data_IF_600159236930
#
_entry.id   IF_600159236930
#
_cell.length_a   1.000
_cell.length_b   1.000
_cell.length_c   1.000
_cell.angle_alpha   90.00
_cell.angle_beta   90.00
_cell.angle_gamma   90.00
#
_symmetry.space_group_name_H-M   'P 1'
#
loop_
_entity.id
_entity.type
_entity.pdbx_description
1 polymer ?
#
# COMPACT_ATOMS: atom_id res chain seq x y z
N UNK A 1 -22.98 5.01 10.25
CA UNK A 1 -22.17 4.17 8.46
C UNK A 1 -21.91 3.22 8.65
N UNK A 2 -21.68 2.17 7.57
CA UNK A 2 -20.97 1.28 7.83
C UNK A 2 -19.40 1.30 6.98
N UNK A 3 -18.45 1.49 7.55
CA UNK A 3 -17.27 1.59 6.55
C UNK A 3 -16.58 -0.03 6.74
N UNK A 4 -16.87 -0.73 5.29
CA UNK A 4 -16.05 -2.29 5.03
C UNK A 4 -14.91 -1.99 4.24
N UNK A 5 -13.84 -2.49 5.17
CA UNK A 5 -12.46 -2.35 4.64
C UNK A 5 -12.64 -4.10 4.00
N UNK A 6 -11.46 -4.29 2.99
CA UNK A 6 -10.99 -5.39 2.49
C UNK A 6 -9.84 -5.01 2.24
N UNK A 7 -8.94 -6.06 2.20
CA UNK A 7 -7.44 -5.85 1.47
C UNK A 7 -7.51 -7.84 0.76
N UNK A 8 -6.93 -7.34 -0.22
CA UNK A 8 -6.78 -7.90 -1.36
C UNK A 8 -5.31 -9.33 -0.97
N UNK A 9 -4.63 -9.12 -0.85
CA UNK A 9 -3.39 -10.36 -0.19
C UNK A 9 -2.74 -10.44 0.87
N UNK A 10 -1.76 -11.59 0.78
CA UNK A 10 -1.04 -11.40 2.17
C UNK A 10 -1.77 -10.91 3.28
N UNK A 11 -2.96 -10.88 3.79
CA UNK A 11 -3.79 -10.69 4.82
C UNK A 11 -3.48 -12.34 5.60
N UNK A 12 -2.72 -12.20 6.69
CA UNK A 12 -1.85 -13.12 7.50
C UNK A 12 -2.77 -13.11 8.63
N UNK A 13 -2.60 -12.07 9.37
CA UNK A 13 -3.01 -11.75 10.76
C UNK A 13 -5.07 -11.40 11.20
N UNK A 14 -5.64 -11.98 11.98
CA UNK A 14 -6.89 -11.43 12.19
C UNK A 14 -6.99 -9.91 12.77
N UNK A 15 -5.78 -9.51 13.19
CA UNK A 15 -5.91 -7.96 13.16
C UNK A 15 -5.59 -6.95 11.98
N UNK A 16 -5.60 -8.19 10.56
CA UNK A 16 -5.08 -7.16 9.20
C UNK A 16 -6.38 -6.27 9.42
N UNK A 17 -6.03 -4.80 9.25
CA UNK A 17 -7.00 -3.67 8.68
C UNK A 17 -7.44 -2.87 10.21
N UNK A 18 -7.46 -3.39 10.88
CA UNK A 18 -8.16 -3.39 12.54
C UNK A 18 -7.72 -1.88 12.81
N UNK A 19 -6.49 -1.86 12.75
CA UNK A 19 -5.91 -0.19 13.13
C UNK A 19 -6.15 0.66 11.82
N UNK A 20 -6.32 0.30 10.96
CA UNK A 20 -6.68 1.48 9.81
C UNK A 20 -8.34 2.11 10.07
N UNK A 21 -8.62 1.26 11.21
CA UNK A 21 -10.17 1.92 11.50
C UNK A 21 -9.60 3.49 12.00
N UNK A 22 -8.72 3.66 12.94
CA UNK A 22 -8.64 5.10 13.37
C UNK A 22 -8.76 5.92 12.31
N UNK A 23 -7.92 5.67 11.25
CA UNK A 23 -7.77 6.51 10.01
C UNK A 23 -8.92 6.77 9.28
N UNK A 24 -10.21 5.72 8.94
CA UNK A 24 -11.21 5.46 8.67
C UNK A 24 -12.16 6.19 9.29
N UNK A 25 -12.20 6.42 10.49
CA UNK A 25 -13.19 7.28 11.92
C UNK A 25 -12.71 8.62 11.46
N UNK A 26 -10.94 8.51 11.82
CA UNK A 26 -10.64 10.44 11.58
C UNK A 26 -11.21 11.11 10.85
N UNK A 27 -11.20 10.68 9.13
CA UNK A 27 -11.25 11.47 8.05
C UNK A 27 -12.82 11.02 7.14
N UNK A 28 -13.28 9.91 7.67
CA UNK A 28 -14.68 9.65 6.97
C UNK A 28 -15.94 9.80 8.09
N UNK A 29 -15.66 9.26 9.55
CA UNK A 29 -16.39 9.76 10.37
C UNK A 29 -17.23 10.94 10.23
N UNK A 30 -16.40 12.15 9.94
CA UNK A 30 -17.50 13.90 9.72
C UNK A 30 -18.18 13.78 9.08
N UNK A 31 -18.12 13.14 7.77
CA UNK A 31 -18.87 13.20 6.79
C UNK A 31 -20.05 11.93 6.76
N UNK A 32 -19.83 11.06 7.45
CA UNK A 32 -20.58 9.98 7.48
C UNK A 32 -21.62 9.25 8.89
N UNK A 33 -21.18 10.49 10.30
CA UNK A 33 -22.02 10.48 10.86
C UNK A 33 -23.32 10.67 10.66
N UNK A 34 -24.13 9.92 11.38
CA UNK A 34 -25.62 10.04 11.25
C UNK A 34 -26.00 10.44 12.63
N UNK A 35 -27.14 11.24 13.12
CA UNK A 35 -27.73 11.91 14.31
C UNK A 35 -26.64 11.21 14.99
N UNK A 36 -25.11 12.14 15.61
CA UNK A 36 -24.42 12.25 16.07
C UNK A 36 -23.18 11.03 16.37
N UNK A 37 -23.97 9.70 15.74
CA UNK A 37 -23.32 8.56 16.16
C UNK A 37 -22.01 8.35 14.92
N UNK A 38 -21.12 8.05 15.41
CA UNK A 38 -19.93 7.71 14.73
C UNK A 38 -19.96 6.69 13.96
N UNK A 39 -19.73 5.98 12.23
CA UNK A 39 -19.88 5.68 11.56
C UNK A 39 -19.19 4.27 12.65
N UNK A 40 -19.50 2.61 12.02
CA UNK A 40 -19.11 1.40 12.25
C UNK A 40 -17.77 1.09 11.31
N UNK A 41 -17.16 0.30 11.65
CA UNK A 41 -15.79 0.20 10.90
C UNK A 41 -15.61 -1.20 10.80
N UNK A 42 -15.39 -1.92 9.74
CA UNK A 42 -15.35 -3.27 9.24
C UNK A 42 -14.36 -3.84 8.72
N UNK A 43 -12.99 -4.72 9.03
CA UNK A 43 -12.28 -5.10 8.25
C UNK A 43 -12.68 -6.58 7.69
N UNK A 44 -12.53 -7.26 7.03
CA UNK A 44 -12.97 -8.41 6.34
C UNK A 44 -11.79 -9.50 6.40
N UNK A 45 -11.64 -9.86 7.48
CA UNK A 45 -10.50 -10.90 7.36
C UNK A 45 -10.75 -12.51 6.87
N UNK A 46 -10.18 -12.96 6.07
CA UNK A 46 -10.18 -14.18 5.03
C UNK A 46 -8.32 -14.98 5.22
N UNK A 47 -7.36 -14.43 5.66
CA UNK A 47 -6.61 -14.81 5.70
C UNK A 47 -5.82 -16.30 6.21
N UNK A 48 -7.23 -16.63 7.05
CA UNK A 48 -7.01 -18.05 7.74
C UNK A 48 -7.01 -19.13 6.17
N UNK A 49 -8.20 -18.27 5.01
CA UNK A 49 -8.73 -19.19 4.03
C UNK A 49 -6.90 -19.16 2.82
N UNK A 50 -6.28 -18.51 2.64
CA UNK A 50 -5.46 -17.56 1.94
C UNK A 50 -4.52 -18.51 1.71
N UNK A 51 -3.33 -18.32 0.68
CA UNK A 51 -2.46 -19.29 0.18
C UNK A 51 -1.52 -20.02 1.57
N UNK A 52 -1.24 -21.19 1.35
CA UNK A 52 -0.55 -21.58 2.80
C UNK A 52 0.67 -22.03 1.60
N UNK A 53 1.74 -21.64 1.93
CA UNK A 53 3.20 -22.43 1.40
C UNK A 53 4.02 -23.25 2.23
N UNK A 54 3.59 -24.48 2.13
CA UNK A 54 4.54 -26.06 2.79
C UNK A 54 5.90 -25.73 3.07
N UNK A 55 6.96 -24.89 2.23
CA UNK A 55 8.13 -24.74 1.99
C UNK A 55 9.07 -23.59 2.23
N UNK A 56 7.39 -22.67 3.19
CA UNK A 56 7.47 -21.28 3.47
C UNK A 56 8.29 -20.29 2.12
N UNK A 57 7.70 -20.59 0.88
CA UNK A 57 8.47 -19.58 -0.05
C UNK A 57 9.78 -19.85 -0.18
N UNK A 58 10.72 -20.99 0.42
CA UNK A 58 11.71 -21.72 0.08
C UNK A 58 12.32 -21.66 -1.42
N UNK A 59 11.07 -21.63 -2.40
CA UNK A 59 11.28 -21.70 -3.63
C UNK A 59 11.68 -19.91 -4.43
N UNK A 60 11.65 -18.72 -3.58
CA UNK A 60 12.34 -17.85 -3.68
C UNK A 60 13.71 -17.98 -3.98
N UNK A 61 14.36 -17.11 -5.15
CA UNK A 61 14.96 -16.77 -5.17
C UNK A 61 16.18 -15.76 -3.94
N UNK A 62 17.19 -16.36 -3.61
CA UNK A 62 18.16 -16.12 -2.15
C UNK A 62 19.20 -15.03 -2.85
N UNK A 63 19.11 -13.74 -1.93
CA UNK A 63 20.21 -12.71 -2.26
C UNK A 63 21.92 -13.09 -1.34
N UNK A 64 22.77 -13.01 -1.52
CA UNK A 64 24.31 -12.74 -1.25
C UNK A 64 23.65 -11.21 0.44
N UNK A 65 23.53 -9.94 -0.45
CA UNK A 65 23.80 -8.83 0.43
C UNK A 65 22.90 -8.60 1.58
N UNK A 66 21.44 -9.48 1.34
CA UNK A 66 20.68 -9.45 2.76
C UNK A 66 21.21 -10.64 3.79
N UNK A 67 22.00 -10.81 3.97
CA UNK A 67 22.30 -12.24 4.47
C UNK A 67 21.52 -13.36 4.25
N UNK A 68 20.86 -13.66 3.56
CA UNK A 68 19.90 -14.93 3.04
C UNK A 68 20.85 -16.21 2.26
N UNK A 69 21.64 -16.51 2.68
CA UNK A 69 22.13 -17.90 1.74
C UNK A 69 21.89 -18.27 0.68
N UNK A 70 22.42 -17.13 -0.17
CA UNK A 70 22.65 -17.90 -1.70
C UNK A 70 24.20 -18.49 -2.10
N UNK A 71 23.99 -19.83 -2.78
CA UNK A 71 25.50 -20.39 -2.81
C UNK A 71 26.35 -19.80 -3.40
N UNK A 72 27.62 -19.61 -3.07
CA UNK A 72 28.60 -18.78 -3.65
C UNK A 72 28.73 -19.17 -5.19
N UNK A 73 28.05 -19.84 -5.85
CA UNK A 73 28.29 -20.18 -7.52
C UNK A 73 27.38 -19.60 -8.01
N UNK A 74 25.97 -18.66 -7.74
CA UNK A 74 25.10 -17.85 -8.81
C UNK A 74 25.95 -17.08 -8.95
N UNK A 75 26.91 -17.49 -10.40
CA UNK A 75 27.31 -16.13 -11.11
C UNK A 75 26.61 -15.25 -12.33
N UNK A 76 25.37 -14.15 -11.11
CA UNK A 76 25.30 -12.95 -12.13
C UNK A 76 26.79 -12.23 -12.08
N UNK A 77 27.99 -12.32 -12.84
CA UNK A 77 28.91 -11.70 -13.81
C UNK A 77 30.39 -12.97 -13.81
N UNK A 78 29.94 -13.77 -14.84
CA UNK A 78 31.16 -14.87 -15.55
C UNK A 78 31.66 -14.28 -16.34
N UNK A 79 31.71 -12.70 -16.76
CA UNK A 79 32.97 -12.50 -17.87
C UNK A 79 34.26 -11.26 -16.81
N UNK A 80 34.09 -11.36 -15.68
CA UNK A 80 35.38 -10.56 -14.95
C UNK A 80 36.68 -11.14 -13.79
N UNK A 81 36.36 -12.38 -13.73
CA UNK A 81 37.28 -13.37 -13.16
C UNK A 81 38.71 -13.92 -13.97
N UNK A 82 39.07 -12.79 -14.45
CA UNK A 82 40.66 -13.12 -14.96
C UNK A 82 41.79 -12.19 -14.05
N UNK A 83 41.82 -11.49 -12.56
CA UNK A 83 42.43 -10.95 -12.20
C UNK A 83 42.47 -11.44 -10.50
N UNK A 84 43.55 -12.35 -10.06
CA UNK A 84 42.88 -12.93 -8.37
C UNK A 84 43.27 -11.37 -7.93
N UNK A 85 43.01 -12.10 -6.31
CA UNK A 85 42.88 -11.01 -4.88
C UNK A 85 42.74 -9.51 -5.26
N UNK A 86 42.02 -9.11 -5.34
CA UNK A 86 42.11 -7.22 -5.35
C UNK A 86 40.31 -7.42 -4.52
N UNK A 87 39.86 -6.92 -3.49
CA UNK A 87 39.11 -6.43 -2.96
C UNK A 87 38.01 -4.97 -3.91
N UNK A 88 37.18 -5.17 -3.57
CA UNK A 88 36.00 -4.44 -4.92
C UNK A 88 36.51 -2.61 -4.01
N UNK A 89 36.53 -2.89 -2.84
CA UNK A 89 37.04 -1.38 -2.23
C UNK A 89 38.38 -0.93 -2.27
N UNK A 90 39.29 -1.45 -2.96
CA UNK A 90 40.57 -0.84 -3.05
C UNK A 90 41.38 -0.17 -4.32
N UNK A 91 40.45 -0.13 -5.42
CA UNK A 91 40.39 0.81 -6.59
C UNK A 91 40.77 1.98 -6.07
N UNK A 92 41.66 3.01 -5.84
CA UNK A 92 41.76 4.48 -6.78
C UNK A 92 41.41 4.82 -7.82
N UNK A 93 40.27 5.91 -7.90
CA UNK A 93 40.06 6.83 -8.68
C UNK A 93 40.75 6.76 -10.29
N UNK A 94 40.28 5.50 -11.22
CA UNK A 94 40.97 5.38 -12.53
C UNK A 94 40.52 6.84 -13.06
N UNK A 95 41.54 7.90 -14.19
CA UNK A 95 41.39 8.90 -14.23
C UNK A 95 40.57 8.70 -15.48
N UNK A 96 39.77 9.82 -15.73
CA UNK A 96 38.56 10.23 -17.07
C UNK A 96 38.98 9.39 -17.98
N UNK A 97 38.38 8.78 -19.17
CA UNK A 97 38.29 8.21 -20.13
C UNK A 97 37.34 9.30 -20.89
N UNK A 98 38.27 10.20 -22.02
CA UNK A 98 37.61 11.43 -22.40
C UNK A 98 36.74 11.18 -23.18
N UNK A 99 35.64 11.98 -23.29
CA UNK A 99 34.03 12.08 -23.51
C UNK A 99 33.89 11.95 -24.84
N UNK A 100 32.55 11.10 -25.47
CA UNK A 100 31.67 11.06 -26.61
C UNK A 100 30.58 11.83 -26.36
N UNK A 101 29.72 12.18 -27.50
CA UNK A 101 28.49 12.99 -26.86
C UNK A 101 27.48 12.92 -26.12
N UNK A 102 27.26 13.33 -25.20
CA UNK A 102 25.99 12.64 -24.57
C UNK A 102 25.58 14.39 -24.54
N UNK A 103 24.01 14.31 -25.37
CA UNK A 103 23.18 14.91 -25.40
C UNK A 103 22.07 15.10 -24.19
N UNK A 104 22.70 16.07 -23.48
CA UNK A 104 21.74 16.64 -22.13
C UNK A 104 22.76 16.45 -20.86
N UNK A 105 24.10 16.96 -20.74
CA UNK A 105 24.67 17.27 -19.81
C UNK A 105 24.01 18.42 -18.90
N UNK A 106 22.72 17.62 -17.95
CA UNK A 106 22.78 18.92 -17.11
C UNK A 106 23.88 19.10 -15.98
N UNK A 107 23.79 20.22 -15.48
CA UNK A 107 24.93 20.48 -14.09
C UNK A 107 24.57 20.11 -13.41
N UNK A 108 25.63 19.13 -12.47
CA UNK A 108 24.85 19.09 -10.71
C UNK A 108 24.54 20.28 -10.62
N UNK A 109 23.48 20.10 -9.90
CA UNK A 109 22.80 21.60 -9.17
C UNK A 109 23.79 21.65 -7.94
N UNK A 110 24.45 22.40 -8.03
CA UNK A 110 24.81 23.03 -6.35
C UNK A 110 23.87 22.71 -5.24
N UNK A 111 24.38 21.96 -4.32
CA UNK A 111 23.15 21.44 -3.26
C UNK A 111 22.19 22.35 -2.47
N UNK A 112 20.89 22.40 -3.17
CA UNK A 112 19.94 22.68 -2.71
C UNK A 112 19.96 22.91 -1.53
N UNK A 113 19.77 24.32 -0.69
CA UNK A 113 19.80 23.65 0.76
C UNK A 113 18.23 23.00 1.16
N UNK A 114 18.76 22.58 2.12
CA UNK A 114 17.50 21.32 2.18
C UNK A 114 16.33 22.19 2.60
N UNK A 115 15.03 22.63 2.36
CA UNK A 115 14.27 23.48 2.88
C UNK A 115 14.49 23.21 4.33
N UNK A 116 13.99 24.54 5.73
CA UNK A 116 14.21 24.17 6.45
C UNK A 116 12.78 23.69 6.76
N UNK A 117 12.70 22.71 8.18
CA UNK A 117 11.20 21.83 8.38
C UNK A 117 10.23 22.93 8.59
N UNK A 118 10.27 24.15 8.87
CA UNK A 118 9.30 25.12 9.19
C UNK A 118 8.96 25.27 7.98
N UNK A 119 9.51 24.95 6.90
CA UNK A 119 8.77 25.64 4.53
C UNK A 119 7.60 24.45 4.58
N UNK A 120 7.50 23.39 5.13
CA UNK A 120 7.05 22.84 5.32
C UNK A 120 5.33 22.83 5.13
N UNK A 121 4.87 23.14 4.01
CA UNK A 121 3.10 23.57 4.24
C UNK A 121 2.10 22.60 5.40
N UNK A 122 1.56 23.26 5.88
CA UNK A 122 1.14 22.97 7.19
C UNK A 122 -0.33 21.40 6.48
N UNK A 123 -0.98 21.58 5.52
CA UNK A 123 -1.50 20.61 4.50
C UNK A 123 -0.58 19.46 4.17
N UNK A 124 0.86 19.73 3.73
CA UNK A 124 1.45 18.47 3.81
C UNK A 124 2.24 17.74 4.65
N UNK A 125 2.40 18.69 5.93
CA UNK A 125 2.94 17.97 7.10
C UNK A 125 2.29 16.83 7.61
N UNK A 126 1.42 15.59 7.49
CA UNK A 126 1.09 14.31 7.79
C UNK A 126 1.98 14.11 7.27
N UNK A 127 1.71 13.83 5.54
CA UNK A 127 2.36 12.82 4.69
C UNK A 127 3.70 13.25 5.01
N UNK A 128 4.49 14.20 4.84
CA UNK A 128 5.88 14.42 5.66
C UNK A 128 6.25 13.48 6.97
N UNK A 129 5.51 13.83 7.93
CA UNK A 129 5.44 12.93 8.88
C UNK A 129 5.41 11.76 8.26
N UNK A 130 4.21 10.81 7.92
CA UNK A 130 4.58 9.64 7.35
C UNK A 130 5.90 8.93 6.50
N UNK A 131 6.25 9.48 5.84
CA UNK A 131 7.40 9.48 4.64
C UNK A 131 8.81 9.97 5.56
N UNK A 132 8.71 10.47 6.66
CA UNK A 132 9.96 10.72 7.54
C UNK A 132 10.16 9.37 8.38
N UNK A 133 8.65 9.21 8.96
CA UNK A 133 8.89 7.97 9.94
C UNK A 133 9.01 6.34 8.87
N UNK A 134 8.86 6.31 7.62
CA UNK A 134 8.65 5.11 6.69
C UNK A 134 10.23 4.63 5.90
N UNK A 135 10.85 5.83 6.29
CA UNK A 135 12.18 6.33 5.36
C UNK A 135 13.18 6.05 6.34
N UNK A 136 12.93 6.09 7.93
CA UNK A 136 13.51 6.04 9.07
C UNK A 136 13.12 4.19 9.27
N UNK A 137 12.07 4.01 9.45
CA UNK A 137 12.07 2.23 9.55
C UNK A 137 12.90 1.35 8.69
N UNK A 138 13.44 0.67 9.55
CA UNK A 138 14.72 -0.34 9.01
C UNK A 138 13.97 -1.17 7.55
N UNK A 139 14.65 -0.99 6.37
CA UNK A 139 14.08 -1.25 5.14
C UNK A 139 14.38 -3.33 5.36
N UNK A 140 13.78 -3.76 6.40
CA UNK A 140 13.54 -5.54 5.35
C UNK A 140 12.81 -5.17 4.14
N UNK A 141 12.76 -6.44 3.62
CA UNK A 141 12.05 -6.90 2.33
C UNK A 141 10.54 -7.28 2.91
N UNK A 142 9.86 -6.06 3.49
CA UNK A 142 8.80 -5.98 4.14
C UNK A 142 7.68 -4.84 3.89
N UNK A 143 6.65 -4.67 3.25
CA UNK A 143 5.44 -3.73 3.23
C UNK A 143 4.89 -3.47 4.23
N UNK A 144 5.26 -2.04 4.93
CA UNK A 144 5.11 -2.12 6.39
C UNK A 144 4.01 -2.14 6.82
N UNK A 145 2.81 -1.19 5.92
CA UNK A 145 1.15 -1.51 6.37
C UNK A 145 0.39 -2.62 6.33
N UNK A 146 0.97 -3.76 5.85
CA UNK A 146 0.34 -5.12 5.82
C UNK A 146 1.09 -6.17 6.43
N UNK A 147 2.48 -6.05 7.00
CA UNK A 147 3.05 -6.76 7.47
C UNK A 147 3.62 -6.38 8.64
N UNK A 148 2.99 -4.89 9.36
CA UNK A 148 3.18 -4.22 10.46
C UNK A 148 1.87 -4.23 10.83
N UNK A 149 1.18 -4.44 11.79
CA UNK A 149 -0.54 -4.38 12.63
C UNK A 149 0.09 -2.48 12.78
N UNK A 150 1.16 -2.33 13.86
CA UNK A 150 1.62 -1.11 14.27
C UNK A 150 1.28 -0.18 13.73
N UNK A 151 1.91 -0.58 11.94
CA UNK A 151 2.31 0.58 11.30
C UNK A 151 1.05 1.15 10.26
N UNK A 152 -0.48 0.07 10.27
CA UNK A 152 -1.29 0.46 10.13
C UNK A 152 -2.21 1.56 10.35
N UNK A 153 -1.89 1.77 11.85
CA UNK A 153 -2.05 3.69 12.10
C UNK A 153 -1.58 4.36 12.03
N UNK A 154 -0.51 4.58 10.99
CA UNK A 154 0.65 5.43 10.87
C UNK A 154 0.28 6.58 10.25
N UNK A 155 -0.69 7.00 9.29
CA UNK A 155 -1.74 7.60 8.87
C UNK A 155 -2.12 8.37 9.87
N UNK A 156 -2.85 7.88 10.74
CA UNK A 156 -3.77 8.46 12.05
C UNK A 156 -2.62 9.41 13.09
N UNK A 157 -1.67 8.07 13.35
CA UNK A 157 -0.70 9.11 14.10
C UNK A 157 -0.13 10.16 13.87
N UNK A 158 0.54 10.08 12.30
CA UNK A 158 1.23 11.29 11.59
C UNK A 158 0.46 12.02 11.42
N UNK A 159 -0.79 12.29 11.33
CA UNK A 159 -1.81 13.55 11.40
C UNK A 159 -1.75 13.86 12.58
N UNK A 160 -2.03 13.38 14.03
CA UNK A 160 -2.29 13.60 15.03
C UNK A 160 -0.92 14.62 16.00
N UNK A 161 0.06 14.04 15.28
CA UNK A 161 1.44 14.83 15.05
C UNK A 161 1.62 16.20 14.82
N UNK A 162 1.17 15.88 13.67
CA UNK A 162 0.99 17.40 12.51
C UNK A 162 -0.06 18.31 12.87
N UNK A 163 -0.77 17.84 14.02
CA UNK A 163 -1.92 18.82 14.62
C UNK A 163 -0.76 19.95 15.67
N UNK A 164 0.09 18.76 16.33
CA UNK A 164 1.10 19.29 17.23
C UNK A 164 2.30 20.31 16.76
N UNK A 165 2.46 19.77 15.41
CA UNK A 165 4.05 20.45 14.85
C UNK A 165 4.74 21.23 15.67
N UNK A 166 3.81 22.45 14.97
CA UNK A 166 4.14 23.78 15.98
C UNK A 166 4.86 23.61 17.10
N UNK A 167 3.62 23.34 17.97
CA UNK A 167 4.39 23.23 19.71
C UNK A 167 5.33 22.29 19.93
N UNK A 168 5.44 21.16 19.29
CA UNK A 168 6.64 20.38 19.22
C UNK A 168 7.83 20.60 18.83
N UNK A 169 7.92 21.50 17.36
CA UNK A 169 8.82 21.80 16.88
C UNK A 169 9.64 23.44 17.67
N UNK A 170 8.55 24.08 18.26
CA UNK A 170 9.46 25.10 18.79
C UNK A 170 10.48 25.23 19.95
N UNK A 171 10.15 23.61 20.67
CA UNK A 171 11.33 23.39 21.99
C UNK A 171 12.42 22.96 21.39
N UNK A 172 12.90 22.99 20.06
CA UNK A 172 13.90 22.21 19.63
C UNK A 172 14.88 22.98 19.44
N UNK A 173 16.45 22.81 19.07
CA UNK A 173 17.19 24.43 18.36
C UNK A 173 17.44 23.85 17.43
N UNK A 174 17.42 22.73 16.49
CA UNK A 174 17.72 22.89 15.10
C UNK A 174 16.99 21.71 14.04
N UNK A 175 17.01 21.97 13.28
CA UNK A 175 15.60 21.22 12.41
C UNK A 175 16.11 20.05 12.17
N UNK A 176 17.17 19.03 12.83
CA UNK A 176 17.60 17.44 12.78
C UNK A 176 16.79 17.39 13.98
N UNK A 177 16.70 18.24 15.70
CA UNK A 177 16.31 17.70 16.45
C UNK A 177 15.22 17.72 16.45
N UNK A 178 14.27 18.82 15.71
CA UNK A 178 13.00 18.73 15.34
C UNK A 178 12.65 17.60 15.12
N UNK A 179 13.07 17.29 13.33
CA UNK A 179 12.71 16.11 13.41
C UNK A 179 12.43 14.65 14.04
N UNK A 180 13.53 14.58 14.68
CA UNK A 180 13.98 13.85 15.56
C UNK A 180 12.66 13.57 16.88
N UNK A 181 12.41 14.58 17.14
CA UNK A 181 10.98 14.78 18.14
C UNK A 181 10.02 14.41 17.31
N UNK A 182 9.67 15.21 16.12
CA UNK A 182 8.45 14.75 15.30
C UNK A 182 8.13 13.26 15.23
N UNK A 183 9.33 12.67 14.73
CA UNK A 183 9.45 11.00 14.45
C UNK A 183 9.12 10.40 15.37
N UNK A 184 9.44 10.34 16.66
CA UNK A 184 9.76 9.70 18.30
C UNK A 184 8.14 9.88 19.22
N UNK A 185 7.34 11.20 18.23
CA UNK A 185 6.01 11.27 19.03
C UNK A 185 5.54 10.24 17.40
N UNK A 186 5.66 10.26 16.73
CA UNK A 186 4.88 9.08 15.95
C UNK A 186 5.16 8.33 16.65
N UNK A 187 6.32 7.24 16.59
CA UNK A 187 6.48 6.39 17.64
C UNK A 187 5.38 5.72 18.26
N UNK A 188 5.97 7.32 19.39
CA UNK A 188 5.00 7.22 20.73
C UNK A 188 3.28 7.25 20.46
N UNK A 189 2.92 7.23 19.69
CA UNK A 189 1.70 7.33 19.00
C UNK A 189 0.89 5.86 18.35
N UNK A 190 2.07 5.44 17.77
CA UNK A 190 1.84 3.91 17.34
C UNK A 190 2.09 2.93 18.29
N UNK A 191 2.81 3.00 19.15
CA UNK A 191 3.42 1.99 19.96
C UNK A 191 2.88 2.37 21.79
N UNK A 192 2.11 3.33 22.04
CA UNK A 192 1.25 3.60 23.36
C UNK A 192 2.45 3.80 24.10
N UNK A 193 3.47 4.40 24.11
CA UNK A 193 4.55 5.35 25.24
C UNK A 193 5.45 4.40 25.51
N UNK A 194 6.13 3.73 24.27
CA UNK A 194 7.16 2.89 24.82
C UNK A 194 8.45 3.68 24.20
N UNK A 195 8.99 4.46 24.66
CA UNK A 195 10.03 5.23 24.41
C UNK A 195 11.29 4.87 23.64
N UNK A 196 11.78 4.83 22.35
CA UNK A 196 13.01 4.30 21.74
C UNK A 196 13.91 5.12 22.30
N UNK A 197 14.71 4.64 22.91
CA UNK A 197 16.06 5.47 23.28
C UNK A 197 17.20 6.47 23.22
N UNK A 198 17.24 6.93 22.84
CA UNK A 198 17.86 8.13 22.28
C UNK A 198 19.19 8.01 21.52
N UNK A 199 19.90 6.44 21.73
CA UNK A 199 21.10 6.31 20.98
C UNK A 199 20.80 5.79 20.11
N UNK A 200 19.47 4.82 19.60
CA UNK A 200 18.94 3.65 19.02
C UNK A 200 18.58 4.71 17.34
N UNK A 201 18.32 5.80 17.86
CA UNK A 201 17.81 6.94 17.02
C UNK A 201 18.86 7.43 16.45
N UNK A 202 19.54 8.14 16.47
CA UNK A 202 21.22 8.75 16.31
C UNK A 202 21.47 7.79 14.61
N UNK A 203 21.67 6.55 15.59
CA UNK A 203 22.43 5.32 14.52
C UNK A 203 21.30 4.85 13.03
N UNK A 204 19.75 5.30 13.71
CA UNK A 204 18.54 5.14 12.69
C UNK A 204 18.57 6.32 11.63
N UNK A 205 19.14 7.81 11.88
CA UNK A 205 19.27 8.69 10.86
C UNK A 205 20.32 8.35 10.27
N UNK A 206 21.20 8.05 11.08
CA UNK A 206 22.50 8.33 9.86
C UNK A 206 22.22 6.92 8.49
N UNK A 207 21.62 5.53 9.09
CA UNK A 207 21.19 4.83 7.72
C UNK A 207 19.98 5.55 6.92
N UNK A 208 19.35 6.66 7.38
CA UNK A 208 18.48 6.84 5.86
C UNK A 208 18.85 7.83 5.38
N UNK A 209 20.09 9.28 5.87
CA UNK A 209 20.90 10.10 5.62
C UNK A 209 21.82 9.60 4.19
N UNK A 210 21.88 8.05 4.63
CA UNK A 210 23.94 7.34 3.74
C UNK A 210 22.78 6.41 2.79
N UNK A 211 21.45 6.31 2.80
CA UNK A 211 20.99 5.47 1.87
C UNK A 211 20.65 6.70 0.39
N UNK A 212 19.91 7.65 1.08
CA UNK A 212 19.70 8.72 0.29
C UNK A 212 20.54 9.86 -0.77
N UNK A 213 21.76 9.65 0.28
CA UNK A 213 23.31 10.00 -0.22
C UNK A 213 23.90 9.16 -1.29
N UNK A 214 23.42 7.99 -1.37
CA UNK A 214 24.08 7.34 -2.37
C UNK A 214 23.11 7.00 -3.25
N UNK A 215 22.07 7.40 -3.77
CA UNK A 215 21.15 6.81 -4.65
C UNK A 215 21.17 7.82 -6.09
N UNK A 216 22.63 9.30 -5.65
CA UNK A 216 22.48 10.18 -6.35
C UNK A 216 23.42 9.87 -7.60
N UNK A 217 24.74 9.05 -7.00
CA UNK A 217 25.80 8.88 -7.97
C UNK A 217 26.15 7.84 -8.21
N UNK A 218 25.46 6.80 -8.29
CA UNK A 218 24.93 5.18 -8.79
C UNK A 218 25.41 5.19 -10.62
N UNK A 219 26.38 4.71 -10.93
CA UNK A 219 26.31 4.02 -12.16
C UNK A 219 25.12 3.12 -12.78
N UNK A 220 24.96 3.21 -13.35
CA UNK A 220 23.95 2.08 -14.09
C UNK A 220 23.89 0.39 -13.99
N UNK A 221 25.33 -0.16 -13.40
CA UNK A 221 25.46 -1.27 -12.98
C UNK A 221 25.12 -1.66 -11.46
N UNK A 222 25.50 -0.30 -10.75
CA UNK A 222 25.06 -0.03 -9.70
C UNK A 222 23.29 -0.11 -9.25
N UNK A 223 22.61 0.16 -9.92
CA UNK A 223 21.17 0.30 -9.75
C UNK A 223 20.15 -0.87 -10.00
N UNK A 224 21.23 -1.39 -11.66
CA UNK A 224 21.13 -3.11 -12.04
C UNK A 224 20.99 -4.21 -10.50
N UNK A 225 22.12 -4.12 -9.94
CA UNK A 225 22.57 -4.66 -8.23
C UNK A 225 21.32 -4.25 -7.39
N UNK A 226 21.14 -3.26 -7.43
CA UNK A 226 20.07 -2.67 -5.87
C UNK A 226 18.61 -3.13 -6.54
N UNK A 227 18.33 -2.75 -7.85
CA UNK A 227 17.35 -3.97 -8.82
C UNK A 227 17.18 -5.22 -8.13
N UNK A 228 17.94 -5.82 -8.35
CA UNK A 228 18.70 -7.50 -8.12
C UNK A 228 18.52 -8.00 -6.54
N UNK A 229 18.50 -6.86 -5.59
CA UNK A 229 18.36 -6.81 -3.71
C UNK A 229 17.20 -6.82 -3.80
N UNK A 230 16.12 -6.22 -4.52
CA UNK A 230 14.71 -6.13 -4.59
C UNK A 230 13.92 -7.17 -5.02
N UNK A 231 14.89 -7.91 -5.75
CA UNK A 231 13.93 -8.98 -6.14
C UNK A 231 13.56 -10.23 -5.59
N UNK A 232 13.91 -10.70 -4.00
CA UNK A 232 13.15 -11.55 -3.19
C UNK A 232 12.40 -10.67 -2.94
N UNK A 233 12.02 -9.49 -2.26
CA UNK A 233 10.68 -8.55 -2.09
C UNK A 233 9.91 -8.71 -2.96
N UNK A 234 10.20 -8.55 -4.15
CA UNK A 234 8.55 -8.69 -5.75
C UNK A 234 8.84 -9.94 -5.57
N UNK A 235 9.60 -11.16 -5.56
CA UNK A 235 9.26 -12.39 -5.81
C UNK A 235 8.57 -13.06 -4.15
N UNK A 236 8.19 -12.34 -2.90
CA UNK A 236 7.52 -12.32 -2.13
C UNK A 236 5.79 -12.19 -1.94
N UNK A 237 6.20 -10.75 -2.59
CA UNK A 237 4.44 -10.06 -3.33
C UNK A 237 4.16 -10.88 -4.23
N UNK A 238 4.87 -11.19 -5.58
CA UNK A 238 4.48 -12.10 -6.88
C UNK A 238 3.87 -13.42 -5.94
N UNK A 239 4.40 -14.36 -5.03
CA UNK A 239 3.97 -15.36 -4.78
C UNK A 239 2.80 -15.06 -4.18
N UNK A 240 2.55 -14.62 -3.03
CA UNK A 240 1.46 -14.59 -2.15
C UNK A 240 0.15 -13.79 -3.03
N UNK A 241 0.40 -12.68 -3.79
CA UNK A 241 -0.43 -12.33 -4.63
C UNK A 241 -0.83 -13.61 -5.30
N UNK A 242 -0.08 -14.24 -6.71
CA UNK A 242 -0.31 -15.55 -7.53
C UNK A 242 -1.30 -16.53 -6.28
N UNK A 243 -0.40 -17.03 -5.40
CA UNK A 243 -1.12 -17.79 -4.32
C UNK A 243 -2.43 -17.52 -3.66
N UNK A 244 -2.76 -16.58 -3.87
CA UNK A 244 -3.79 -15.90 -2.55
C UNK A 244 -4.89 -15.60 -4.14
N UNK A 245 -4.71 -15.30 -5.08
CA UNK A 245 -5.83 -15.21 -6.42
C UNK A 245 -5.69 -16.84 -6.94
N UNK A 246 -4.66 -17.69 -7.17
CA UNK A 246 -5.00 -18.99 -7.41
C UNK A 246 -6.09 -19.35 -6.45
N UNK A 247 -6.15 -19.24 -5.18
CA UNK A 247 -6.88 -19.93 -4.03
C UNK A 247 -8.19 -19.54 -3.99
N UNK A 248 -8.04 -17.99 -3.77
CA UNK A 248 -9.58 -17.17 -4.16
C UNK A 248 -10.48 -17.77 -5.30
N UNK A 249 -9.51 -17.73 -6.87
CA UNK A 249 -10.24 -18.50 -7.67
C UNK A 249 -10.42 -20.09 -7.99
N UNK A 250 -10.20 -21.22 -6.87
CA UNK A 250 -10.28 -22.32 -6.82
C UNK A 250 -11.29 -22.57 -5.88
N UNK A 251 -11.54 -21.72 -4.56
CA UNK A 251 -11.82 -22.01 -3.82
C UNK A 251 -13.25 -21.21 -3.67
N UNK A 252 -13.65 -20.05 -4.29
CA UNK A 252 -14.69 -19.81 -4.92
C UNK A 252 -15.27 -20.72 -5.58
N UNK A 253 -16.92 -21.24 -5.36
CA UNK A 253 -17.97 -21.94 -5.89
C UNK A 253 -18.82 -21.47 -6.85
N UNK A 254 -19.22 -22.18 -7.47
CA UNK A 254 -20.81 -21.61 -8.38
C UNK A 254 -21.62 -22.45 -7.68
N UNK A 255 -22.59 -21.53 -8.32
CA UNK A 255 -24.23 -22.58 -7.96
C UNK A 255 -25.09 -22.63 -6.42
N UNK A 256 -24.95 -21.07 -6.25
CA UNK A 256 -25.35 -20.82 -4.90
C UNK A 256 -24.76 -21.03 -3.62
N UNK A 257 -23.37 -21.46 -3.87
CA UNK A 257 -22.90 -21.79 -2.62
C UNK A 257 -21.57 -20.58 -2.50
N UNK A 258 -21.06 -19.35 -2.04
CA UNK A 258 -20.21 -18.82 -2.46
C UNK A 258 -19.01 -19.31 -1.82
N UNK A 259 -18.68 -20.63 -1.34
CA UNK A 259 -17.01 -20.82 -1.36
C UNK A 259 -16.98 -19.91 -0.03
N UNK A 260 -16.01 -20.15 1.14
CA UNK A 260 -15.56 -19.80 2.23
C UNK A 260 -14.96 -18.48 2.19
N UNK A 261 -14.47 -17.69 1.27
CA UNK A 261 -13.68 -16.57 1.49
C UNK A 261 -15.24 -15.55 0.61
N UNK A 262 -15.87 -16.33 -0.21
CA UNK A 262 -16.88 -14.82 -0.59
C UNK A 262 -18.19 -15.02 0.53
N UNK A 263 -18.28 -16.14 1.62
CA UNK A 263 -18.80 -15.86 3.08
C UNK A 263 -18.80 -15.14 3.30
N UNK A 264 -17.09 -15.01 3.33
CA UNK A 264 -17.09 -13.89 4.70
C UNK A 264 -17.38 -12.37 4.32
N UNK A 265 -17.33 -11.89 3.01
CA UNK A 265 -17.76 -10.52 2.98
C UNK A 265 -19.31 -10.65 2.85
N UNK A 266 -19.54 -11.77 1.96
CA UNK A 266 -21.31 -11.87 2.30
C UNK A 266 -21.64 -11.41 3.45
N UNK A 267 -21.26 -11.88 4.64
CA UNK A 267 -21.59 -11.74 6.40
C UNK A 267 -21.27 -10.48 6.35
N UNK A 268 -20.11 -9.82 5.89
CA UNK A 268 -19.99 -8.41 6.27
C UNK A 268 -21.32 -7.62 5.83
N UNK A 269 -21.36 -7.80 4.45
CA UNK A 269 -22.41 -6.80 3.51
C UNK A 269 -23.47 -7.04 4.83
N UNK A 270 -24.29 -8.05 4.95
CA UNK A 270 -25.25 -8.29 5.55
C UNK A 270 -25.43 -7.77 7.21
N UNK A 271 -24.16 -7.41 7.64
CA UNK A 271 -23.97 -6.85 8.77
C UNK A 271 -23.98 -5.56 8.84
N UNK A 272 -23.93 -4.61 7.52
CA UNK A 272 -23.98 -3.70 7.23
C UNK A 272 -25.39 -2.82 6.56
N UNK A 273 -26.14 -3.75 6.04
CA UNK A 273 -27.18 -4.21 5.36
C UNK A 273 -28.59 -3.91 6.93
N UNK A 274 -28.00 -4.93 7.71
CA UNK A 274 -29.18 -5.27 8.89
C UNK A 274 -29.08 -3.55 9.90
N UNK A 275 -27.95 -3.01 9.69
CA UNK A 275 -27.26 -1.79 10.41
C UNK A 275 -28.29 -0.52 9.73
N UNK A 276 -27.91 -0.68 8.45
CA UNK A 276 -28.40 0.37 7.54
C UNK A 276 -30.16 0.38 7.63
N UNK A 277 -30.97 -0.52 7.73
CA UNK A 277 -32.36 -0.71 7.90
C UNK A 277 -32.38 -0.65 9.10
N UNK A 278 -31.53 -0.67 10.79
CA UNK A 278 -31.82 -0.18 11.72
C UNK A 278 -32.06 1.34 12.11
N UNK A 279 -30.81 1.63 11.37
CA UNK A 279 -30.53 3.38 11.37
C UNK A 279 -30.60 4.00 10.09
N UNK A 280 -30.83 4.30 8.99
CA UNK A 280 -30.38 4.36 7.68
C UNK A 280 -29.39 5.08 7.42
N UNK A 281 -28.40 4.56 8.11
CA UNK A 281 -26.85 4.43 7.67
C UNK A 281 -26.31 4.28 6.35
N UNK A 282 -25.68 5.06 5.59
CA UNK A 282 -25.28 4.63 4.69
C UNK A 282 -24.13 3.77 4.51
N UNK A 283 -23.72 2.92 3.24
CA UNK A 283 -22.43 1.96 3.08
C UNK A 283 -21.67 2.36 2.54
N UNK A 284 -20.38 2.49 2.92
CA UNK A 284 -19.10 2.52 2.13
C UNK A 284 -17.97 1.81 2.37
N UNK A 285 -17.85 1.16 0.99
CA UNK A 285 -16.93 -0.06 0.93
C UNK A 285 -15.66 0.34 0.40
N UNK A 286 -14.80 -0.03 0.76
CA UNK A 286 -13.08 0.71 0.80
C UNK A 286 -12.40 -0.73 0.21
N UNK A 287 -11.82 -0.94 -0.87
CA UNK A 287 -10.96 -2.67 -1.08
C UNK A 287 -10.04 -2.08 -1.66
N UNK A 288 -8.83 -2.39 -1.18
CA UNK A 288 -7.27 -2.54 -1.81
C UNK A 288 -7.15 -3.72 -2.54
N UNK A 289 -6.24 -3.16 -3.58
CA UNK A 289 -5.50 -4.53 -4.40
C UNK A 289 -6.62 -5.63 -4.67
N UNK A 290 -5.95 -7.00 -4.63
CA UNK A 290 -7.03 -8.26 -4.54
C UNK A 290 -8.34 -8.01 -3.99
N UNK A 291 -8.77 -6.78 -2.65
CA UNK A 291 -9.78 -6.96 -2.57
C UNK A 291 -11.03 -6.26 -2.99
N UNK A 292 -10.64 -5.67 -4.40
CA UNK A 292 -11.75 -5.39 -5.36
C UNK A 292 -12.11 -6.71 -5.94
N UNK A 293 -11.53 -7.95 -6.37
CA UNK A 293 -11.61 -9.15 -6.81
C UNK A 293 -13.31 -9.57 -6.10
N UNK A 294 -12.84 -9.50 -5.01
CA UNK A 294 -13.78 -10.20 -3.87
C UNK A 294 -14.89 -9.56 -3.57
N UNK A 295 -15.33 -7.83 -3.42
CA UNK A 295 -16.25 -7.02 -3.35
C UNK A 295 -16.49 -7.14 -5.42
N UNK A 296 -16.38 -7.11 -5.99
CA UNK A 296 -16.78 -7.20 -7.23
C UNK A 296 -17.67 -8.84 -7.54
N UNK A 297 -17.36 -9.61 -7.00
CA UNK A 297 -17.86 -11.15 -6.95
C UNK A 297 -19.47 -10.90 -6.15
N UNK A 298 -18.88 -11.03 -5.10
CA UNK A 298 -20.04 -10.76 -3.93
C UNK A 298 -20.91 -9.91 -4.55
N UNK A 299 -20.51 -8.71 -4.87
CA UNK A 299 -21.58 -7.80 -5.25
C UNK A 299 -22.36 -8.20 -6.72
N UNK A 300 -21.54 -8.47 -7.76
CA UNK A 300 -22.07 -9.39 -9.06
C UNK A 300 -22.83 -10.25 -9.05
N UNK A 301 -22.17 -11.23 -8.19
CA UNK A 301 -22.24 -13.11 -8.54
C UNK A 301 -23.32 -13.19 -6.95
N UNK A 302 -22.46 -13.17 -6.25
CA UNK A 302 -23.03 -13.85 -4.50
C UNK A 302 -23.88 -13.46 -3.84
N UNK A 303 -24.04 -12.09 -4.11
CA UNK A 303 -25.38 -11.38 -3.17
C UNK A 303 -26.93 -11.33 -3.98
N UNK A 304 -26.71 -12.27 -5.13
CA UNK A 304 -28.06 -12.29 -5.94
C UNK A 304 -29.09 -13.68 -5.33
N UNK A 305 -30.16 -13.56 -4.89
CA UNK A 305 -30.78 -14.45 -4.59
C UNK A 305 -30.68 -14.60 -2.56
N UNK A 306 -29.56 -13.72 -2.54
CA UNK A 306 -29.31 -13.80 -0.81
C UNK A 306 -30.47 -12.72 0.11
N UNK A 307 -31.78 -13.46 0.57
CA UNK A 307 -33.00 -12.49 1.09
C UNK A 307 -32.84 -11.16 1.75
N UNK A 308 -31.41 -10.86 1.94
CA UNK A 308 -31.02 -10.46 3.40
C UNK A 308 -30.38 -9.11 2.60
N UNK A 309 -29.82 -9.30 1.43
CA UNK A 309 -28.51 -8.72 0.52
C UNK A 309 -29.88 -8.06 -0.72
N UNK A 310 -31.35 -8.82 -1.04
CA UNK A 310 -32.10 -7.95 -1.75
C UNK A 310 -32.69 -6.53 -2.20
N UNK A 311 -32.46 -5.85 -1.27
CA UNK A 311 -32.19 -4.58 -1.15
C UNK A 311 -31.04 -3.39 -0.81
N UNK A 312 -30.32 -4.57 -0.73
CA UNK A 312 -28.82 -4.06 -0.54
C UNK A 312 -28.34 -2.99 -1.15
N UNK A 313 -27.47 -2.14 -1.36
CA UNK A 313 -26.70 -0.90 -2.18
C UNK A 313 -25.45 -0.57 -1.15
N UNK A 314 -24.72 -0.53 -1.75
CA UNK A 314 -23.25 0.31 -1.78
C UNK A 314 -23.76 1.52 -1.96
N UNK A 315 -23.35 2.92 -0.78
CA UNK A 315 -23.71 3.98 -1.30
C UNK A 315 -22.87 4.77 -1.76
N UNK A 316 -20.64 4.10 -1.73
CA UNK A 316 -20.08 4.51 -2.55
C UNK A 316 -19.05 3.16 -2.10
N UNK A 317 -18.46 2.69 -3.07
CA UNK A 317 -17.30 1.47 -3.64
C UNK A 317 -16.12 2.03 -4.41
N UNK A 318 -15.24 2.26 -3.22
CA UNK A 318 -13.90 3.20 -3.01
C UNK A 318 -12.87 1.77 -3.12
N UNK A 319 -12.29 1.73 -4.70
CA UNK A 319 -11.07 0.74 -4.49
C UNK A 319 -9.31 1.25 -4.86
N UNK A 320 -8.77 1.29 -4.35
CA UNK A 320 -6.95 1.62 -4.87
C UNK A 320 -6.61 0.57 -4.98
N UNK A 321 -5.17 0.81 -6.02
CA UNK A 321 -4.59 -0.40 -6.16
C UNK A 321 -4.59 -1.23 -6.64
N UNK A 322 -6.13 -1.34 -7.37
CA UNK A 322 -7.24 -2.16 -7.84
C UNK A 322 -6.79 -3.19 -9.04
N UNK A 323 -8.05 -4.57 -9.37
CA UNK A 323 -6.50 -5.30 -10.41
C UNK A 323 -8.56 -5.45 -10.83
N UNK A 324 -9.53 -4.98 -10.58
CA UNK A 324 -10.86 -5.05 -10.91
C UNK A 324 -11.12 -5.27 -12.49
N UNK A 325 -10.66 -4.42 -13.12
CA UNK A 325 -10.41 -4.32 -14.71
C UNK A 325 -10.04 -5.60 -15.46
N UNK A 326 -8.35 -5.46 -15.07
CA UNK A 326 -7.86 -6.22 -15.66
C UNK A 326 -8.43 -7.85 -15.45
N UNK A 327 -9.15 -8.26 -14.64
CA UNK A 327 -9.93 -9.72 -14.06
C UNK A 327 -10.79 -9.34 -14.93
N UNK A 328 -11.84 -8.07 -15.02
CA UNK A 328 -12.49 -8.32 -15.97
C UNK A 328 -12.35 -8.50 -17.35
N UNK A 329 -11.03 -8.05 -18.15
CA UNK A 329 -10.89 -8.05 -19.53
C UNK A 329 -10.28 -9.68 -19.51
N UNK A 330 -10.02 -10.44 -18.45
CA UNK A 330 -9.67 -11.48 -18.97
C UNK A 330 -10.99 -12.81 -18.27
N UNK A 331 -12.26 -12.03 -17.65
CA UNK A 331 -13.31 -12.90 -18.21
C UNK A 331 -13.50 -13.68 -16.70
N UNK A 332 -12.45 -13.57 -16.01
CA UNK A 332 -12.39 -14.28 -15.03
C UNK A 332 -13.36 -13.63 -13.74
N UNK A 333 -14.36 -12.81 -13.60
CA UNK A 333 -15.39 -13.40 -12.91
C UNK A 333 -16.53 -13.95 -12.81
N UNK A 334 -17.24 -14.88 -11.77
CA UNK A 334 -18.44 -15.68 -12.05
C UNK A 334 -19.21 -14.69 -12.93
N UNK A 335 -19.95 -15.63 -13.69
CA UNK A 335 -21.53 -14.45 -14.08
C UNK A 335 -21.33 -13.54 -15.18
N UNK A 336 -19.67 -13.05 -15.48
CA UNK A 336 -19.45 -11.62 -16.35
C UNK A 336 -20.48 -11.96 -17.74
N UNK A 337 -20.88 -11.30 -17.71
CA UNK A 337 -21.62 -10.96 -19.31
C UNK A 337 -20.64 -9.98 -20.32
N UNK A 338 -20.57 -10.60 -21.29
CA UNK A 338 -19.76 -10.03 -22.43
C UNK A 338 -20.30 -9.11 -22.86
N UNK A 339 -19.67 -7.44 -22.97
CA UNK A 339 -20.43 -6.44 -23.54
C UNK A 339 -20.46 -7.10 -25.51
N UNK A 340 -21.34 -6.20 -25.53
CA UNK A 340 -21.36 -6.03 -27.31
C UNK A 340 -19.98 -5.55 -27.25
N UNK A 341 -19.69 -5.96 -29.05
CA UNK A 341 -18.63 -5.47 -29.56
C UNK A 341 -18.11 -4.71 -29.19
N UNK A 342 -17.06 -3.38 -27.98
CA UNK A 342 -16.48 -2.46 -28.22
C UNK A 342 -17.22 -1.71 -27.29
N UNK A 343 -18.08 -2.53 -26.04
CA UNK A 343 -18.47 -1.70 -25.21
C UNK A 343 -18.09 -1.71 -23.97
N UNK A 344 -18.18 -1.21 -23.10
CA UNK A 344 -17.56 -1.06 -21.46
C UNK A 344 -18.89 -2.30 -20.76
N UNK A 345 -18.61 -2.60 -19.54
CA UNK A 345 -19.44 -3.77 -18.82
C UNK A 345 -19.86 -2.74 -17.64
N UNK A 346 -21.00 -2.95 -17.31
CA UNK A 346 -22.06 -2.52 -16.17
C UNK A 346 -21.01 -2.22 -14.80
N UNK A 347 -20.79 -1.30 -14.06
CA UNK A 347 -20.43 -1.38 -12.51
C UNK A 347 -21.22 -2.67 -11.64
N UNK A 348 -20.84 -3.38 -11.06
CA UNK A 348 -21.30 -4.42 -10.61
C UNK A 348 -23.02 -3.56 -9.85
N UNK A 349 -24.06 -4.94 -10.24
CA UNK A 349 -25.26 -4.03 -9.28
C UNK A 349 -24.90 -3.52 -8.17
N UNK A 350 -25.90 -2.58 -7.62
CA UNK A 350 -26.32 -2.63 -5.90
C UNK A 350 -24.89 -1.53 -5.58
N UNK A 351 -24.29 -1.00 -6.56
CA UNK A 351 -22.97 0.19 -6.26
C UNK A 351 -23.71 1.71 -7.33
N UNK A 352 -24.22 2.03 -5.72
CA UNK A 352 -24.52 3.84 -6.36
C UNK A 352 -23.41 4.53 -6.97
N UNK A 353 -22.17 4.42 -6.47
CA UNK A 353 -21.05 5.21 -6.54
C UNK A 353 -19.92 4.45 -6.76
N UNK A 354 -18.92 4.30 -7.91
CA UNK A 354 -17.59 4.38 -7.80
C UNK A 354 -16.63 4.97 -7.96
N UNK A 355 -15.44 4.86 -7.17
CA UNK A 355 -14.35 5.89 -7.18
C UNK A 355 -13.10 4.89 -7.42
N UNK A 356 -12.14 4.76 -8.74
CA UNK A 356 -11.15 3.90 -8.26
C UNK A 356 -9.75 5.22 -8.17
N UNK A 357 -8.95 5.06 -7.38
CA UNK A 357 -7.56 5.82 -7.38
C UNK A 357 -6.74 4.57 -7.81
N UNK A 358 -5.49 5.21 -8.90
CA UNK A 358 -4.27 4.49 -9.29
C UNK A 358 -2.92 5.28 -8.96
N UNK A 359 -2.05 4.83 -8.51
CA UNK A 359 -0.81 5.56 -8.36
C UNK A 359 -0.08 5.52 -9.90
N UNK A 360 0.31 6.05 -10.83
CA UNK A 360 0.89 5.38 -12.43
C UNK A 360 2.30 4.69 -11.91
N UNK A 361 2.93 4.52 -10.61
CA UNK A 361 4.27 3.76 -10.60
C UNK A 361 3.54 2.83 -9.77
N UNK A 362 2.05 2.14 -9.66
CA UNK A 362 1.76 0.96 -9.13
C UNK A 362 1.68 0.13 -10.39
N UNK A 363 2.97 -1.24 -10.41
CA UNK A 363 2.72 -2.00 -11.48
C UNK A 363 1.29 -2.77 -11.36
N UNK A 364 0.50 -2.80 -10.55
CA UNK A 364 -0.19 -4.44 -10.34
C UNK A 364 -1.84 -3.04 -10.11
N UNK A 365 -1.39 -1.83 -9.87
CA UNK A 365 -3.06 -0.95 -10.23
C UNK A 365 -3.15 -0.79 -11.43
N UNK A 366 -4.83 -1.19 -11.36
CA UNK A 366 -5.57 -0.73 -12.99
C UNK A 366 -6.57 0.64 -13.32
N UNK A 367 -7.23 1.53 -13.66
CA UNK A 367 -7.66 2.02 -14.19
C UNK A 367 -8.85 1.14 -14.61
N UNK A 368 -10.21 1.81 -14.25
CA UNK A 368 -11.60 1.38 -14.33
C UNK A 368 -12.51 1.91 -15.31
N UNK A 369 -12.15 3.15 -15.44
CA UNK A 369 -12.67 3.83 -16.81
C UNK A 369 -13.00 3.37 -17.79
N UNK A 370 -12.02 2.78 -18.91
CA UNK A 370 -12.22 2.21 -19.94
C UNK A 370 -12.84 0.71 -19.88
N UNK A 371 -13.11 0.05 -19.06
CA UNK A 371 -13.52 -1.02 -18.78
C UNK A 371 -14.95 -1.09 -18.17
N UNK A 372 -15.44 -0.07 -17.14
CA UNK A 372 -16.78 -0.04 -16.92
C UNK A 372 -17.05 1.39 -16.87
N UNK A 373 -18.74 1.06 -16.88
CA UNK A 373 -19.67 2.22 -17.24
C UNK A 373 -19.72 3.02 -15.84
N UNK A 374 -19.81 4.34 -15.83
CA UNK A 374 -19.98 5.23 -14.21
C UNK A 374 -19.05 4.28 -13.32
N UNK A 375 -18.03 4.43 -13.43
CA UNK A 375 -16.71 4.43 -12.93
C UNK A 375 -16.18 5.96 -13.08
N UNK A 376 -15.61 6.19 -11.46
CA UNK A 376 -14.57 7.54 -11.79
C UNK A 376 -12.87 6.92 -11.27
N UNK A 377 -11.83 6.81 -12.07
CA UNK A 377 -11.14 6.99 -12.09
C UNK A 377 -10.18 8.42 -11.45
N UNK A 378 -9.28 8.39 -10.77
CA UNK A 378 -8.57 9.43 -9.95
C UNK A 378 -7.24 8.90 -9.87
N UNK A 379 -6.02 9.66 -10.37
CA UNK A 379 -4.58 9.81 -10.34
C UNK A 379 -4.54 9.89 -8.66
N UNK A 380 -3.53 9.34 -7.87
CA UNK A 380 -3.27 9.41 -6.64
C UNK A 380 -1.88 9.26 -6.64
N UNK A 381 -0.67 10.24 -6.73
CA UNK A 381 0.68 10.06 -6.11
C UNK A 381 0.73 9.46 -4.95
N UNK A 382 1.25 8.59 -4.50
CA UNK A 382 1.82 7.91 -3.32
C UNK A 382 2.81 8.82 -2.90
N UNK A 383 3.66 9.13 -3.66
CA UNK A 383 4.96 9.35 -3.15
C UNK A 383 5.81 8.30 -3.58
N UNK A 384 5.57 7.14 -3.88
CA UNK A 384 6.55 5.96 -3.87
C UNK A 384 6.91 5.41 -4.94
N UNK A 385 7.86 4.61 -5.17
CA UNK A 385 8.77 4.21 -6.42
C UNK A 385 7.54 3.06 -6.70
N UNK A 386 8.37 2.40 -8.01
CA UNK A 386 7.77 1.29 -8.81
C UNK A 386 6.87 0.55 -8.00
N UNK A 387 7.82 0.06 -6.83
CA UNK A 387 7.64 -1.28 -5.51
C UNK A 387 6.76 -1.10 -4.35
N UNK A 388 6.63 -0.04 -3.96
CA UNK A 388 6.05 0.71 -2.56
C UNK A 388 4.79 1.16 -2.82
N UNK A 389 4.39 1.70 -4.03
CA UNK A 389 3.47 3.04 -4.51
C UNK A 389 2.06 2.18 -4.66
N UNK A 390 2.15 0.69 -4.72
CA UNK A 390 0.80 -0.42 -4.58
C UNK A 390 0.53 -0.50 -3.20
N UNK A 391 1.21 -0.56 -2.25
CA UNK A 391 1.05 -1.11 -1.06
C UNK A 391 1.05 0.89 -0.51
N UNK A 392 1.50 1.77 -0.40
CA UNK A 392 1.79 3.08 -0.04
C UNK A 392 0.34 3.72 0.13
N UNK A 393 -0.99 3.64 -0.67
CA UNK A 393 -1.94 4.59 -0.39
C UNK A 393 -2.59 4.61 1.22
N UNK A 394 -2.81 3.51 1.89
CA UNK A 394 -3.15 3.52 3.09
C UNK A 394 -2.04 3.97 4.41
N UNK A 395 -0.93 4.35 3.82
CA UNK A 395 0.00 4.93 5.23
C UNK A 395 -0.56 6.39 4.92
N UNK A 396 -1.00 7.06 4.20
CA UNK A 396 -0.98 8.44 3.56
C UNK A 396 -2.43 9.63 3.82
N UNK A 397 -1.72 10.08 5.11
CA UNK A 397 -3.47 11.20 5.54
C UNK A 397 -4.18 11.38 4.29
N UNK A 398 -3.27 12.33 3.55
CA UNK A 398 -3.95 13.10 2.02
C UNK A 398 -4.80 11.43 1.55
N UNK A 399 -4.34 10.83 1.66
CA UNK A 399 -5.20 9.23 0.86
C UNK A 399 -7.08 9.33 1.23
N UNK A 400 -6.39 9.24 2.80
CA UNK A 400 -7.78 9.63 3.47
C UNK A 400 -8.50 10.79 3.75
N UNK A 401 -8.15 11.50 3.21
CA UNK A 401 -8.78 12.94 3.14
C UNK A 401 -9.01 12.57 2.03
N UNK A 402 -8.60 12.30 0.39
CA UNK A 402 -9.03 12.65 -0.65
C UNK A 402 -10.10 11.69 -0.74
N UNK A 403 -10.35 10.60 0.04
CA UNK A 403 -11.54 9.24 -0.28
C UNK A 403 -12.85 10.48 0.60
N UNK A 404 -12.39 11.07 1.80
CA UNK A 404 -13.79 11.56 2.54
C UNK A 404 -14.13 12.88 1.51
N UNK A 405 -13.28 12.87 0.90
CA UNK A 405 -13.80 14.38 -0.23
C UNK A 405 -14.93 14.00 -1.26
N UNK A 406 -14.75 12.83 -1.34
CA UNK A 406 -15.55 12.05 -2.43
C UNK A 406 -17.05 11.22 -2.04
N UNK A 407 -17.32 11.63 -0.47
CA UNK A 407 -18.55 10.95 0.26
C UNK A 407 -19.27 12.22 0.53
#
# INVERSE_FOLDING_TARGET
MAIIYVHGVKVRSPDHGIALGKSFQRWLAPKLSVGGTAPDYEPVYWGDLAATFHWNLASRPRTALLGMGGADDFAGLGSLRGASDVKLFDRSPVAPIAAGPVLGAAMVPEQEPVAPLSAVPREKRPDFLADLYLACFPAGSRDPIVDDPELAALADAAAAVADQWDSIAAHEADDAARARKLVARVDEALKGGTLIGMGGFAGWMEKAGEVVRRATTWPGDAVSTVLGEARPVMNEFVAYFVGDVFTYLTRRVDQGAPGPIPSRMLAALRRAQERKKATGEKIVVVSHSMGGQLVYDALAHFAAGDPVLDDFEVDHWITCGSQVSLFAEMQLFLGQALPLEGGKLAKPPRVKAWTNYYDRNDLVGFIMEPVFDDVKDQAYDTGYGLFFAHTGFLARPSFFKAIADRL
#
